data_IF_777474063189
#
_entry.id   IF_777474063189
#
_cell.length_a   1.000
_cell.length_b   1.000
_cell.length_c   1.000
_cell.angle_alpha   90.00
_cell.angle_beta   90.00
_cell.angle_gamma   90.00
#
_symmetry.space_group_name_H-M   'P 1'
#
loop_
_entity.id
_entity.type
_entity.pdbx_description
1 polymer ?
#
# COMPACT_ATOMS: atom_id res chain seq x y z
N UNK A 1 -16.88 -28.97 -43.93
CA UNK A 1 -16.77 -28.89 -41.94
C UNK A 1 -15.48 -29.34 -41.43
N UNK A 2 -15.35 -28.70 -40.67
CA UNK A 2 -14.31 -28.61 -39.62
C UNK A 2 -14.08 -27.56 -38.57
N UNK A 3 -15.17 -27.42 -37.42
CA UNK A 3 -14.65 -26.35 -36.71
C UNK A 3 -13.72 -26.85 -35.62
N UNK A 4 -12.48 -25.77 -35.70
CA UNK A 4 -11.24 -25.76 -34.56
C UNK A 4 -11.56 -24.29 -33.97
N UNK A 5 -11.88 -24.35 -32.54
CA UNK A 5 -11.06 -22.78 -32.27
C UNK A 5 -10.39 -22.85 -31.09
N UNK A 6 -9.23 -22.61 -31.87
CA UNK A 6 -8.16 -22.70 -30.01
C UNK A 6 -7.95 -21.09 -30.16
N UNK A 7 -8.91 -20.67 -29.24
CA UNK A 7 -9.08 -19.96 -28.36
C UNK A 7 -7.07 -20.08 -27.16
N UNK A 8 -6.08 -19.66 -27.58
CA UNK A 8 -4.86 -19.48 -27.31
C UNK A 8 -4.75 -18.08 -26.11
N UNK A 9 -5.63 -18.19 -25.38
CA UNK A 9 -5.36 -16.84 -24.47
C UNK A 9 -4.21 -17.41 -23.24
N UNK A 10 -3.04 -16.52 -23.88
CA UNK A 10 -1.60 -16.58 -22.61
C UNK A 10 -2.63 -16.41 -21.22
N UNK A 11 -2.78 -17.43 -20.43
CA UNK A 11 -3.23 -17.02 -18.81
C UNK A 11 -1.66 -16.38 -18.18
N UNK A 12 -1.82 -15.02 -17.59
CA UNK A 12 -1.15 -15.05 -16.36
C UNK A 12 0.18 -15.14 -16.38
N UNK A 13 0.62 -14.36 -16.91
CA UNK A 13 2.13 -14.63 -15.84
C UNK A 13 2.35 -12.79 -15.00
N UNK A 14 1.58 -12.61 -14.32
CA UNK A 14 1.41 -11.98 -13.10
C UNK A 14 2.34 -12.66 -12.33
N UNK A 15 3.79 -12.94 -12.69
CA UNK A 15 4.42 -13.07 -11.53
C UNK A 15 4.85 -12.13 -10.83
N UNK A 16 3.88 -11.69 -10.16
CA UNK A 16 3.86 -10.15 -9.35
C UNK A 16 5.15 -10.37 -8.24
N UNK A 17 6.26 -9.74 -8.34
CA UNK A 17 6.65 -9.13 -7.11
C UNK A 17 7.01 -10.10 -5.74
N UNK A 18 8.04 -11.08 -6.22
CA UNK A 18 9.10 -11.74 -4.58
C UNK A 18 8.31 -11.59 -3.42
N UNK A 19 7.71 -13.07 -3.93
CA UNK A 19 7.19 -13.40 -2.06
C UNK A 19 8.51 -14.07 -1.70
N UNK A 20 9.09 -13.64 -0.96
CA UNK A 20 9.52 -13.95 0.08
C UNK A 20 8.96 -13.63 1.51
N UNK A 21 8.28 -14.87 1.76
CA UNK A 21 7.87 -14.67 3.11
C UNK A 21 8.58 -14.09 4.40
N UNK A 22 8.30 -12.79 4.76
CA UNK A 22 8.36 -12.26 5.60
C UNK A 22 9.12 -13.37 7.00
N UNK A 23 9.80 -12.94 7.60
CA UNK A 23 10.30 -13.98 8.81
C UNK A 23 10.12 -13.01 10.14
N UNK A 24 10.02 -11.60 9.69
CA UNK A 24 9.69 -10.72 10.82
C UNK A 24 7.96 -10.95 11.16
N UNK A 25 7.48 -11.04 12.62
CA UNK A 25 6.20 -10.94 13.02
C UNK A 25 5.70 -9.52 12.49
N UNK A 26 4.99 -9.25 11.60
CA UNK A 26 4.27 -8.13 11.54
C UNK A 26 3.31 -7.60 12.48
N UNK A 27 2.63 -6.11 13.34
CA UNK A 27 2.31 -5.85 14.19
C UNK A 27 0.65 -6.26 13.72
N UNK A 28 -0.03 -6.32 14.81
CA UNK A 28 -1.64 -6.05 14.50
C UNK A 28 -1.92 -4.61 14.20
N UNK A 29 -2.59 -4.73 13.32
CA UNK A 29 -2.89 -3.24 12.80
C UNK A 29 -4.23 -2.57 13.75
N UNK A 30 -3.98 -1.62 14.30
CA UNK A 30 -4.41 -0.73 14.98
C UNK A 30 -4.41 0.60 15.46
N UNK A 31 -5.06 1.65 16.15
CA UNK A 31 -4.61 2.85 15.90
C UNK A 31 -3.38 3.19 16.88
N UNK A 32 -2.81 2.44 17.38
CA UNK A 32 -1.57 1.96 18.52
C UNK A 32 -0.56 1.54 17.54
N UNK A 33 -0.89 1.08 16.57
CA UNK A 33 0.30 0.57 15.82
C UNK A 33 0.71 1.03 15.02
N UNK A 34 -0.56 2.22 14.49
CA UNK A 34 -0.28 2.24 12.58
C UNK A 34 0.13 4.11 12.72
N UNK A 35 1.62 3.98 13.14
CA UNK A 35 2.22 5.39 13.15
C UNK A 35 3.46 5.33 12.03
N UNK A 36 3.72 6.14 11.76
CA UNK A 36 5.18 6.17 11.38
C UNK A 36 6.33 5.29 11.43
N UNK A 37 6.98 5.54 13.03
CA UNK A 37 7.82 4.68 14.04
C UNK A 37 7.40 3.11 13.37
N UNK A 38 6.15 2.61 13.75
CA UNK A 38 5.97 1.38 13.79
C UNK A 38 5.95 0.53 11.86
N UNK A 39 5.68 1.87 11.35
CA UNK A 39 5.79 1.21 10.40
C UNK A 39 7.45 1.00 9.26
N UNK A 40 8.02 2.41 9.57
CA UNK A 40 9.41 2.29 9.25
C UNK A 40 10.45 1.00 10.21
N UNK A 41 9.85 0.49 11.07
CA UNK A 41 10.51 -0.81 11.88
C UNK A 41 10.21 -1.76 10.76
N UNK A 42 9.19 -2.47 10.06
CA UNK A 42 8.91 -3.50 9.16
C UNK A 42 10.16 -3.16 7.99
N UNK A 43 10.81 -4.57 7.97
CA UNK A 43 12.07 -4.42 7.17
C UNK A 43 11.39 -5.05 5.92
N UNK A 44 10.60 -5.92 5.88
CA UNK A 44 10.26 -6.47 4.87
C UNK A 44 9.40 -5.59 3.63
N UNK A 45 9.62 -5.16 2.43
CA UNK A 45 9.18 -4.02 2.11
C UNK A 45 7.61 -4.38 1.41
N UNK A 46 7.13 -5.50 1.16
CA UNK A 46 6.05 -6.05 0.75
C UNK A 46 4.70 -6.16 2.05
N UNK A 47 5.71 -6.13 3.01
CA UNK A 47 4.80 -6.38 4.32
C UNK A 47 4.64 -5.24 5.04
N UNK A 48 5.45 -3.94 5.01
CA UNK A 48 5.07 -2.78 4.91
C UNK A 48 4.58 -2.22 4.15
N UNK A 49 4.73 -2.15 3.05
CA UNK A 49 3.58 -1.12 1.74
C UNK A 49 2.07 -2.39 2.47
N UNK A 50 2.08 -3.38 2.57
CA UNK A 50 0.36 -3.81 3.02
C UNK A 50 0.07 -3.52 4.48
N UNK A 51 0.82 -3.15 5.30
CA UNK A 51 0.52 -3.08 6.57
C UNK A 51 -0.07 -1.35 6.68
N UNK A 52 1.25 -0.56 5.77
CA UNK A 52 0.84 0.81 5.91
C UNK A 52 -0.74 1.16 4.58
N UNK A 53 -0.86 0.54 4.11
CA UNK A 53 -2.24 0.22 3.35
C UNK A 53 -3.09 -0.09 4.20
N UNK A 54 -3.06 -1.19 5.10
CA UNK A 54 -3.98 -1.65 5.89
C UNK A 54 -4.51 -0.38 7.26
N UNK A 55 -3.11 0.51 7.31
CA UNK A 55 -3.61 1.83 8.38
C UNK A 55 -3.91 2.95 7.82
N UNK A 56 -3.48 3.16 6.46
CA UNK A 56 -4.24 4.17 5.39
C UNK A 56 -5.70 4.24 5.33
N UNK A 57 -6.51 3.08 5.63
CA UNK A 57 -7.82 2.69 5.48
C UNK A 57 -8.39 3.01 6.75
N UNK A 58 -7.81 3.00 7.51
CA UNK A 58 -8.70 3.23 8.77
C UNK A 58 -8.57 4.43 8.98
N UNK A 59 -10.18 5.34 9.66
CA UNK A 59 -10.48 6.16 9.09
C UNK A 59 -9.88 6.91 10.58
N UNK A 60 -8.84 8.62 10.18
CA UNK A 60 -8.22 8.66 12.10
C UNK A 60 -6.98 9.21 10.92
N UNK A 61 -6.48 8.97 10.11
CA UNK A 61 -5.38 9.59 9.75
C UNK A 61 -5.10 11.04 9.10
N UNK A 62 -6.06 11.54 9.54
CA UNK A 62 -5.80 13.08 8.72
C UNK A 62 -6.31 14.14 10.18
N UNK A 63 -5.60 14.20 11.37
CA UNK A 63 -5.37 14.74 12.12
C UNK A 63 -5.93 16.70 11.79
N UNK A 64 -7.07 16.91 12.22
CA UNK A 64 -6.85 18.58 11.30
C UNK A 64 -5.39 19.41 11.89
N UNK A 65 -5.10 20.17 10.67
CA UNK A 65 -3.57 20.75 10.89
C UNK A 65 -4.29 22.27 11.60
N UNK A 66 -3.76 23.06 12.07
CA UNK A 66 -4.09 24.43 12.69
C UNK A 66 -4.46 25.53 11.37
N UNK A 67 -3.71 25.03 10.92
CA UNK A 67 -3.90 25.94 9.39
C UNK A 67 -4.70 25.12 8.39
N UNK A 68 -5.58 24.72 7.99
CA UNK A 68 -5.59 23.83 6.85
C UNK A 68 -5.69 24.60 5.54
N UNK A 69 -4.71 23.97 4.40
CA UNK A 69 -4.35 24.92 3.24
C UNK A 69 -4.90 24.06 2.45
N UNK A 70 -5.63 25.05 1.22
CA UNK A 70 -6.46 24.18 0.15
C UNK A 70 -5.09 24.09 -0.75
N UNK A 71 -5.58 23.33 -1.75
CA UNK A 71 -4.56 22.70 -2.52
C UNK A 71 -3.57 23.62 -3.62
N UNK A 72 -4.08 24.73 -3.61
CA UNK A 72 -3.71 25.68 -4.16
C UNK A 72 -2.59 26.63 -3.66
N UNK A 73 -2.58 26.21 -2.19
CA UNK A 73 -1.77 27.27 -1.21
C UNK A 73 -0.82 26.61 -1.14
N UNK A 74 -0.54 24.65 -1.12
CA UNK A 74 0.02 23.74 -1.30
C UNK A 74 1.29 23.93 -2.31
N UNK A 75 0.70 23.88 -3.39
CA UNK A 75 1.32 24.31 -4.91
C UNK A 75 2.31 25.39 -4.75
N UNK A 76 1.51 26.66 -4.58
CA UNK A 76 2.30 27.74 -4.31
C UNK A 76 3.88 27.76 -3.45
N UNK A 77 3.77 27.04 -2.73
CA UNK A 77 4.66 27.19 -1.57
C UNK A 77 6.35 26.03 -2.26
N UNK A 78 6.22 25.85 -2.88
CA UNK A 78 7.47 24.96 -4.21
C UNK A 78 7.99 25.95 -4.94
N UNK A 79 7.70 27.15 -5.03
CA UNK A 79 8.29 28.05 -6.02
C UNK A 79 9.16 28.67 -5.16
#
# INVERSE_FOLDING_TARGET
>A
MQRLPLLLLPLLALAGCDQQPSTQAIPEVSDANCTLEVIKQIEDRAARAEFAGQCSRRSGAIQPTEQPKNWLELNSSQG
#
